data_IF_567591511356
#
_entry.id   IF_567591511356
#
_cell.length_a   1.000
_cell.length_b   1.000
_cell.length_c   1.000
_cell.angle_alpha   90.00
_cell.angle_beta   90.00
_cell.angle_gamma   90.00
#
_symmetry.space_group_name_H-M   'P 1'
#
loop_
_entity.id
_entity.type
_entity.pdbx_description
1 polymer ?
#
# COMPACT_ATOMS: atom_id res chain seq x y z
N UNK A 1 19.28 50.71 22.40
CA UNK A 1 19.09 49.72 21.39
C UNK A 1 18.98 48.43 21.24
N UNK A 2 18.00 47.62 22.12
CA UNK A 2 18.24 46.32 22.27
C UNK A 2 17.69 45.18 21.45
N UNK A 3 19.16 44.53 20.57
CA UNK A 3 19.10 43.33 19.26
C UNK A 3 17.94 42.88 19.61
N UNK A 4 16.65 42.17 19.33
CA UNK A 4 15.40 41.49 19.45
C UNK A 4 16.45 40.27 19.44
N UNK A 5 15.67 39.06 19.85
CA UNK A 5 16.28 37.66 19.62
C UNK A 5 15.76 37.23 18.93
N UNK A 6 16.45 36.44 18.42
CA UNK A 6 16.21 35.62 16.83
C UNK A 6 15.23 34.85 17.91
N UNK A 7 14.57 34.39 16.71
CA UNK A 7 13.16 33.34 17.44
C UNK A 7 13.76 31.56 17.30
N UNK A 8 14.04 30.99 18.12
CA UNK A 8 14.02 29.83 18.20
C UNK A 8 14.58 29.44 17.06
N UNK A 9 15.57 28.71 16.73
CA UNK A 9 15.97 27.54 15.61
C UNK A 9 14.50 27.00 15.53
N UNK A 10 14.07 26.58 15.27
CA UNK A 10 12.85 25.73 14.78
C UNK A 10 13.45 24.17 14.97
N UNK A 11 13.93 23.34 15.98
CA UNK A 11 14.57 22.53 16.09
C UNK A 11 14.48 21.46 14.31
N UNK A 12 15.07 21.60 13.34
CA UNK A 12 15.02 20.99 12.21
C UNK A 12 15.20 19.52 13.11
N UNK A 13 14.09 18.62 12.65
CA UNK A 13 14.38 17.28 12.70
C UNK A 13 14.67 16.59 12.00
N UNK A 14 16.14 16.40 12.17
CA UNK A 14 17.10 15.66 11.45
C UNK A 14 16.07 14.25 10.58
N UNK A 15 15.54 14.72 9.61
CA UNK A 15 15.41 12.78 9.62
C UNK A 15 17.00 12.27 9.23
N UNK A 16 16.31 10.99 10.65
CA UNK A 16 17.69 10.11 10.47
C UNK A 16 17.30 9.39 9.26
N UNK A 17 19.15 10.15 8.30
CA UNK A 17 19.07 9.38 7.21
C UNK A 17 19.62 7.93 7.67
N UNK A 18 18.71 7.05 7.88
CA UNK A 18 18.77 5.21 7.76
C UNK A 18 20.05 4.71 6.81
N UNK A 19 20.69 4.10 7.17
CA UNK A 19 21.87 3.32 6.06
C UNK A 19 21.41 3.38 4.75
N UNK A 20 21.31 3.98 3.48
CA UNK A 20 21.42 3.97 2.17
C UNK A 20 20.49 2.56 1.82
N UNK A 21 19.16 2.79 1.64
CA UNK A 21 18.27 1.64 0.99
C UNK A 21 18.98 1.13 0.39
N UNK A 22 18.82 -0.18 -0.38
CA UNK A 22 19.57 -0.80 -1.76
C UNK A 22 19.82 0.72 -2.93
N UNK A 23 20.55 0.37 -3.93
CA UNK A 23 20.95 1.00 -4.66
C UNK A 23 19.45 0.75 -5.54
N UNK A 24 19.04 2.11 -6.00
CA UNK A 24 17.48 2.09 -6.95
C UNK A 24 17.29 1.47 -7.80
N UNK A 25 18.75 0.59 -8.53
CA UNK A 25 18.49 0.58 -9.91
C UNK A 25 18.75 -1.11 -9.79
N UNK A 26 19.32 -1.87 -8.83
CA UNK A 26 19.69 -2.92 -8.42
C UNK A 26 18.15 -3.41 -7.36
N UNK A 27 17.53 -2.90 -6.80
CA UNK A 27 16.33 -3.11 -6.33
C UNK A 27 14.95 -2.81 -7.38
N UNK A 28 15.09 -2.35 -8.15
CA UNK A 28 13.98 -1.82 -9.71
C UNK A 28 14.34 -3.47 -10.48
N UNK A 29 15.83 -3.97 -10.36
CA UNK A 29 16.18 -4.95 -11.29
C UNK A 29 15.39 -6.32 -10.30
N UNK A 30 16.20 -6.31 -9.38
CA UNK A 30 15.11 -7.59 -8.45
C UNK A 30 13.59 -7.68 -8.24
N UNK A 31 12.87 -6.28 -8.40
CA UNK A 31 11.58 -6.35 -8.59
C UNK A 31 11.33 -7.12 -9.70
N UNK A 32 11.88 -6.34 -10.84
CA UNK A 32 11.25 -7.03 -12.23
C UNK A 32 11.58 -8.20 -12.46
N UNK A 33 12.92 -9.16 -11.98
CA UNK A 33 12.84 -10.17 -11.90
C UNK A 33 11.84 -10.71 -10.88
N UNK A 34 11.01 -10.77 -10.08
CA UNK A 34 10.37 -11.00 -9.19
C UNK A 34 8.93 -11.08 -10.12
N UNK A 35 8.69 -10.01 -10.37
CA UNK A 35 7.29 -9.91 -11.50
C UNK A 35 7.28 -11.17 -12.77
N UNK A 36 8.33 -11.28 -13.20
CA UNK A 36 8.78 -11.96 -14.28
C UNK A 36 8.32 -13.80 -13.48
N UNK A 37 9.09 -13.87 -12.56
CA UNK A 37 9.29 -15.14 -12.15
C UNK A 37 7.40 -15.17 -11.58
N UNK A 38 6.98 -14.60 -11.32
CA UNK A 38 5.55 -14.61 -10.63
C UNK A 38 4.68 -15.31 -12.23
N UNK A 39 5.32 -14.06 -13.21
CA UNK A 39 4.09 -14.55 -14.68
C UNK A 39 4.60 -15.84 -15.12
N UNK A 40 6.13 -16.29 -15.03
CA UNK A 40 6.01 -17.58 -15.43
C UNK A 40 5.78 -19.07 -14.83
N UNK A 41 5.89 -18.92 -13.55
CA UNK A 41 5.55 -20.20 -12.35
C UNK A 41 4.23 -20.25 -12.19
N UNK A 42 3.56 -18.58 -12.07
CA UNK A 42 2.01 -18.76 -11.36
C UNK A 42 1.00 -18.54 -12.31
N UNK A 43 1.28 -17.68 -13.53
CA UNK A 43 0.61 -17.16 -14.62
C UNK A 43 0.02 -16.00 -14.72
N UNK A 44 0.54 -15.15 -13.22
CA UNK A 44 -0.56 -14.09 -12.76
C UNK A 44 0.71 -13.28 -12.26
N UNK A 45 0.15 -12.28 -12.30
CA UNK A 45 2.10 -10.66 -12.22
C UNK A 45 1.27 -10.74 -10.59
N UNK A 46 2.07 -9.55 -10.00
CA UNK A 46 1.81 -8.85 -8.62
C UNK A 46 0.53 -8.22 -8.52
N UNK A 47 0.30 -8.33 -7.22
CA UNK A 47 -1.15 -7.58 -6.78
C UNK A 47 -1.35 -7.62 -5.27
N UNK A 48 -2.40 -6.99 -4.90
CA UNK A 48 -2.74 -7.26 -3.46
C UNK A 48 -3.96 -6.87 -2.82
N UNK A 49 -5.01 -6.04 -3.75
CA UNK A 49 -6.23 -5.56 -3.34
C UNK A 49 -6.94 -6.44 -3.62
N UNK A 50 -7.09 -7.53 -4.32
CA UNK A 50 -8.22 -8.88 -4.32
C UNK A 50 -7.59 -9.62 -3.16
N UNK A 51 -6.54 -9.60 -2.21
CA UNK A 51 -6.59 -10.82 -1.32
C UNK A 51 -7.41 -9.61 0.10
N UNK A 52 -7.50 -8.31 0.05
CA UNK A 52 -8.14 -7.45 1.00
C UNK A 52 -9.83 -7.94 0.91
N UNK A 53 -9.96 -7.97 -0.19
CA UNK A 53 -11.37 -8.80 -0.85
C UNK A 53 -11.80 -9.78 -0.21
N UNK A 54 -10.68 -11.03 -0.74
CA UNK A 54 -11.12 -12.28 -0.43
C UNK A 54 -11.28 -12.01 1.52
N UNK A 55 -10.31 -11.39 2.38
CA UNK A 55 -10.11 -11.33 3.32
C UNK A 55 -11.95 -11.00 4.35
N UNK A 56 -11.87 -9.99 3.14
CA UNK A 56 -13.18 -9.75 3.85
C UNK A 56 -14.43 -10.32 3.44
N UNK A 57 -14.75 -11.25 2.47
CA UNK A 57 -15.78 -12.34 1.81
C UNK A 57 -15.49 -13.10 2.87
N UNK A 58 -14.05 -13.92 2.83
CA UNK A 58 -14.28 -14.99 3.90
C UNK A 58 -14.75 -14.74 5.50
N UNK A 59 -14.47 -13.55 6.03
CA UNK A 59 -14.90 -13.02 7.29
C UNK A 59 -16.72 -13.55 6.89
N UNK A 60 -17.16 -12.28 6.48
CA UNK A 60 -18.49 -12.41 6.26
C UNK A 60 -19.47 -13.54 6.24
N UNK A 61 -18.91 -14.34 4.55
CA UNK A 61 -19.09 -15.69 4.60
C UNK A 61 -19.60 -16.71 5.61
N UNK A 62 -18.94 -16.17 7.27
CA UNK A 62 -18.50 -17.22 8.52
C UNK A 62 -20.09 -16.77 9.30
N UNK A 63 -20.30 -15.49 8.95
CA UNK A 63 -21.63 -14.58 9.57
C UNK A 63 -22.88 -15.03 8.77
N UNK A 64 -22.68 -14.58 7.44
CA UNK A 64 -23.64 -14.34 6.17
C UNK A 64 -23.33 -15.09 5.32
N UNK A 65 -23.54 -16.50 4.91
CA UNK A 65 -23.01 -16.92 4.08
C UNK A 65 -23.94 -16.98 2.93
N UNK A 66 -25.81 -16.92 3.22
CA UNK A 66 -26.46 -16.57 2.44
C UNK A 66 -26.74 -14.92 1.73
N UNK A 67 -26.24 -14.14 2.41
CA UNK A 67 -26.20 -12.60 2.21
C UNK A 67 -24.51 -12.83 1.36
N UNK A 68 -23.93 -13.38 1.51
CA UNK A 68 -22.46 -13.46 0.50
C UNK A 68 -23.29 -14.00 -1.40
N UNK A 69 -23.67 -15.27 -0.92
CA UNK A 69 -24.03 -16.23 -1.89
C UNK A 69 -25.02 -15.26 -3.33
N UNK A 70 -26.18 -14.49 -2.25
CA UNK A 70 -27.11 -13.75 -3.19
C UNK A 70 -26.66 -12.62 -3.76
N UNK A 71 -25.31 -12.03 -3.45
CA UNK A 71 -24.59 -10.57 -3.45
C UNK A 71 -24.27 -11.00 -5.29
N UNK A 72 -24.58 -9.84 -6.01
CA UNK A 72 -23.95 -10.06 -7.55
C UNK A 72 -22.60 -10.00 -7.31
N UNK A 73 -21.92 -8.96 -6.44
CA UNK A 73 -20.35 -8.82 -6.83
C UNK A 73 -19.90 -9.48 -5.42
N UNK A 74 -20.35 -10.14 -4.45
CA UNK A 74 -19.42 -11.24 -3.45
C UNK A 74 -19.52 -13.04 -3.97
N UNK A 75 -20.80 -12.87 -4.35
CA UNK A 75 -21.01 -14.36 -4.88
C UNK A 75 -20.12 -14.69 -6.01
N UNK A 76 -19.49 -14.10 -6.05
CA UNK A 76 -18.62 -14.85 -7.37
C UNK A 76 -17.18 -15.54 -6.58
N UNK A 77 -16.89 -14.77 -5.71
CA UNK A 77 -15.62 -15.28 -4.59
C UNK A 77 -15.76 -16.72 -4.11
N UNK A 78 -17.53 -17.36 -3.84
CA UNK A 78 -17.90 -18.67 -2.81
C UNK A 78 -18.28 -18.96 -4.39
N UNK A 79 -18.65 -18.99 -5.41
CA UNK A 79 -19.67 -19.51 -6.31
C UNK A 79 -18.97 -20.46 -6.41
N UNK A 80 -19.94 -22.05 -6.32
CA UNK A 80 -19.69 -23.09 -7.32
C UNK A 80 -18.80 -23.62 -5.79
N UNK A 81 -18.50 -23.33 -4.69
CA UNK A 81 -18.10 -24.11 -3.47
C UNK A 81 -16.62 -23.40 -3.57
N UNK A 82 -16.02 -22.80 -4.27
CA UNK A 82 -14.58 -21.81 -4.33
C UNK A 82 -14.64 -21.41 -2.77
N UNK A 83 -13.21 -21.75 -2.38
CA UNK A 83 -12.97 -21.24 -1.08
C UNK A 83 -12.21 -19.15 -1.61
N UNK A 84 -13.06 -18.07 -1.21
CA UNK A 84 -12.38 -17.04 -0.92
C UNK A 84 -11.14 -17.03 -1.36
N UNK A 85 -10.61 -18.09 -0.03
CA UNK A 85 -9.07 -17.91 0.71
C UNK A 85 -8.06 -18.65 -0.71
N UNK A 86 -8.69 -19.06 -1.25
CA UNK A 86 -8.01 -20.69 -2.38
C UNK A 86 -7.36 -19.23 -3.32
N UNK A 87 -6.43 -18.49 -3.39
CA UNK A 87 -6.27 -17.55 -4.25
C UNK A 87 -4.41 -17.00 -4.49
N UNK A 88 -4.01 -17.59 -4.97
CA UNK A 88 -2.68 -16.94 -5.31
C UNK A 88 -2.09 -15.53 -4.62
N UNK A 89 -2.71 -14.49 -4.44
CA UNK A 89 -2.68 -12.99 -4.41
C UNK A 89 -3.07 -13.06 -2.55
N UNK A 90 -3.32 -14.25 -1.71
CA UNK A 90 -3.46 -14.46 -0.42
C UNK A 90 -2.32 -14.67 -0.20
N UNK A 91 -1.39 -16.12 -0.92
CA UNK A 91 -0.13 -16.17 -0.27
C UNK A 91 0.97 -15.11 -0.63
N UNK A 92 0.71 -14.33 -2.05
CA UNK A 92 1.31 -13.20 -2.08
C UNK A 92 1.18 -11.89 -0.67
N UNK A 93 0.01 -11.85 -0.43
CA UNK A 93 0.38 -10.82 0.63
C UNK A 93 0.95 -11.36 1.53
N UNK A 94 0.67 -12.82 2.11
CA UNK A 94 1.44 -13.19 3.68
C UNK A 94 2.83 -13.19 3.23
N UNK A 95 3.17 -13.61 2.06
CA UNK A 95 5.17 -13.62 1.60
C UNK A 95 5.35 -12.18 1.44
N UNK A 96 4.83 -10.98 1.38
CA UNK A 96 4.79 -9.37 1.09
C UNK A 96 5.01 -8.96 2.97
N UNK A 97 4.07 -10.03 3.53
CA UNK A 97 4.14 -8.91 4.81
C UNK A 97 5.41 -10.12 5.28
N UNK A 98 5.71 -10.61 5.75
CA UNK A 98 6.71 -11.81 6.16
C UNK A 98 7.76 -11.52 5.99
N UNK A 99 8.07 -10.91 4.67
CA UNK A 99 9.13 -10.29 3.50
C UNK A 99 9.89 -8.95 4.21
N UNK A 100 8.73 -8.25 4.21
CA UNK A 100 8.27 -6.84 4.52
C UNK A 100 9.06 -7.15 6.18
N UNK A 101 8.29 -7.91 7.20
CA UNK A 101 9.03 -7.59 8.54
C UNK A 101 10.33 -8.33 8.98
N UNK A 102 10.57 -9.25 7.70
CA UNK A 102 12.11 -9.87 8.13
C UNK A 102 12.68 -8.60 7.67
N UNK A 103 12.64 -7.79 6.11
CA UNK A 103 13.85 -6.50 5.86
C UNK A 103 13.42 -5.76 7.11
N UNK A 104 12.41 -5.30 7.35
CA UNK A 104 12.42 -4.49 8.72
C UNK A 104 12.84 -4.68 9.54
N UNK A 105 13.36 -5.99 10.17
CA UNK A 105 14.45 -6.80 11.14
C UNK A 105 15.79 -6.94 10.88
N UNK A 106 15.94 -7.13 9.48
CA UNK A 106 17.34 -7.37 9.37
C UNK A 106 17.97 -6.21 8.86
N UNK A 107 17.32 -5.19 8.77
CA UNK A 107 17.74 -3.48 8.67
C UNK A 107 17.65 -2.75 9.81
N UNK A 108 17.46 -3.63 11.05
CA UNK A 108 17.30 -2.83 12.50
C UNK A 108 16.38 -1.68 12.36
N UNK A 109 15.32 -1.89 11.74
CA UNK A 109 14.34 -0.62 12.01
C UNK A 109 13.00 -0.88 12.33
N UNK A 110 12.97 -1.94 13.27
CA UNK A 110 11.61 -2.61 14.18
C UNK A 110 12.34 -1.48 15.59
N UNK A 111 11.36 -0.11 15.56
CA UNK A 111 10.89 0.20 16.74
C UNK A 111 9.41 -0.09 17.31
N UNK A 112 9.33 -0.76 18.59
CA UNK A 112 7.96 -1.25 19.24
C UNK A 112 7.37 0.35 19.75
N UNK A 113 6.11 0.25 19.19
CA UNK A 113 5.33 1.17 19.48
C UNK A 113 5.39 2.60 18.85
N UNK A 114 6.64 2.50 17.68
CA UNK A 114 7.09 3.93 17.45
C UNK A 114 5.75 4.62 15.86
N UNK A 115 5.09 5.54 16.23
CA UNK A 115 4.10 5.92 14.86
C UNK A 115 4.77 7.55 14.78
N UNK A 116 5.38 6.84 13.29
CA UNK A 116 5.67 8.02 12.17
C UNK A 116 4.93 9.25 12.29
N UNK A 117 4.91 10.51 12.65
CA UNK A 117 3.92 11.87 12.61
C UNK A 117 5.15 13.07 12.89
N UNK A 118 4.94 14.13 12.41
CA UNK A 118 5.46 15.14 12.13
C UNK A 118 5.47 15.64 13.23
N UNK A 119 6.17 16.79 13.83
CA UNK A 119 6.54 17.24 14.89
C UNK A 119 5.02 17.63 15.49
N UNK A 120 4.17 18.96 15.08
CA UNK A 120 3.49 19.40 15.20
C UNK A 120 1.71 18.57 15.49
N UNK A 121 1.87 17.46 14.83
CA UNK A 121 0.64 16.73 15.00
C UNK A 121 0.38 15.30 15.86
N UNK A 122 -0.84 15.24 16.24
CA UNK A 122 -1.37 14.57 17.08
C UNK A 122 -1.04 13.06 16.93
N UNK A 123 -0.99 12.24 17.70
CA UNK A 123 -1.42 10.65 17.67
C UNK A 123 -2.50 10.17 16.26
N UNK A 124 -3.35 10.70 17.67
CA UNK A 124 -5.01 10.52 17.55
C UNK A 124 -5.02 11.16 15.80
N UNK A 125 -4.94 12.09 15.59
CA UNK A 125 -4.98 13.19 14.52
C UNK A 125 -4.57 12.12 13.20
N UNK A 126 -2.80 11.75 13.18
CA UNK A 126 -1.95 10.67 12.79
C UNK A 126 -2.92 9.38 12.28
N UNK A 127 -3.13 8.60 13.37
CA UNK A 127 -4.15 7.41 13.26
C UNK A 127 -5.59 7.78 12.31
N UNK A 128 -6.00 8.76 12.74
CA UNK A 128 -7.56 9.30 11.68
C UNK A 128 -7.19 9.67 10.43
N UNK A 129 -5.64 10.16 9.50
CA UNK A 129 -5.56 10.43 8.30
C UNK A 129 -5.28 8.89 8.06
N UNK A 130 -4.56 8.14 8.76
CA UNK A 130 -4.30 6.81 8.50
C UNK A 130 -5.12 5.91 7.76
N UNK A 131 -6.34 6.10 8.63
CA UNK A 131 -7.37 5.36 8.47
C UNK A 131 -7.88 5.84 7.51
N UNK A 132 -8.53 6.90 7.65
CA UNK A 132 -9.34 7.92 6.47
C UNK A 132 -8.76 7.45 4.71
N UNK A 133 -7.36 7.72 4.98
CA UNK A 133 -6.86 7.36 3.89
C UNK A 133 -6.69 6.12 3.18
N UNK A 134 -6.75 4.87 4.04
CA UNK A 134 -6.72 3.82 3.87
C UNK A 134 -7.84 3.06 3.02
N UNK A 135 -8.95 3.61 3.70
CA UNK A 135 -10.63 3.95 3.64
C UNK A 135 -10.69 4.37 2.38
N UNK A 136 -10.31 5.32 1.61
CA UNK A 136 -10.24 6.09 0.36
C UNK A 136 -9.63 5.26 -0.42
N UNK A 137 -8.22 4.77 -0.16
CA UNK A 137 -7.56 4.10 -1.26
C UNK A 137 -8.40 2.31 -1.80
N UNK A 138 -8.32 2.21 -0.44
CA UNK A 138 -9.71 0.89 -0.68
C UNK A 138 -10.85 0.99 -1.62
N UNK A 139 -11.30 1.99 -1.42
CA UNK A 139 -12.45 2.30 -2.47
C UNK A 139 -11.98 3.07 -3.80
N UNK A 140 -10.87 4.03 -3.94
CA UNK A 140 -10.14 3.61 -5.49
C UNK A 140 -10.06 3.22 -5.93
N UNK A 141 -9.13 1.91 -4.95
CA UNK A 141 -8.25 0.77 -5.69
C UNK A 141 -9.94 -0.32 -6.90
N UNK A 142 -10.95 -0.36 -5.80
CA UNK A 142 -11.79 -1.20 -6.22
C UNK A 142 -12.43 -0.06 -7.83
N UNK A 143 -12.45 1.03 -7.62
CA UNK A 143 -12.91 1.77 -8.87
C UNK A 143 -12.09 2.18 -10.08
N UNK A 144 -10.93 2.14 -9.43
CA UNK A 144 -9.30 1.69 -10.64
C UNK A 144 -9.11 0.16 -11.06
N UNK A 145 -9.97 -0.70 -10.84
CA UNK A 145 -9.80 -2.03 -10.78
C UNK A 145 -8.60 -2.68 -10.71
N UNK A 146 -7.39 -2.24 -9.54
CA UNK A 146 -6.36 -2.52 -9.20
C UNK A 146 -5.68 -1.71 -8.30
N UNK A 147 -4.88 -2.17 -7.27
CA UNK A 147 -4.08 -0.93 -6.89
C UNK A 147 -2.91 -0.70 -7.69
N UNK A 148 -2.08 0.00 -7.04
CA UNK A 148 -0.62 0.35 -7.43
C UNK A 148 0.29 -0.73 -8.08
N UNK A 149 0.34 -1.69 -7.17
CA UNK A 149 0.99 -2.91 -7.54
C UNK A 149 0.51 -3.66 -8.80
N UNK A 150 -0.73 -4.30 -8.96
CA UNK A 150 -1.52 -4.46 -10.51
C UNK A 150 -1.63 -3.28 -11.49
N UNK A 151 -1.44 -2.22 -11.20
CA UNK A 151 -2.23 -1.35 -12.24
C UNK A 151 -0.33 -1.00 -12.98
N UNK A 152 0.28 -0.45 -11.89
CA UNK A 152 1.46 0.54 -12.38
C UNK A 152 2.61 -1.02 -12.71
N UNK A 153 2.76 -2.01 -11.98
CA UNK A 153 4.39 -3.03 -12.22
C UNK A 153 3.71 -3.97 -13.13
N UNK A 154 2.27 -4.68 -13.06
CA UNK A 154 1.67 -5.83 -13.87
C UNK A 154 1.02 -5.22 -14.96
N UNK A 155 0.38 -4.34 -14.85
CA UNK A 155 0.04 -3.65 -16.36
C UNK A 155 0.71 -3.11 -16.74
N UNK A 156 2.05 -2.37 -15.85
CA UNK A 156 2.76 -1.28 -16.59
C UNK A 156 3.59 -2.04 -17.60
N UNK A 157 3.89 -3.29 -16.84
CA UNK A 157 4.77 -4.70 -17.74
C UNK A 157 4.41 -5.28 -18.86
N UNK A 158 3.27 -4.94 -18.85
CA UNK A 158 2.00 -5.35 -20.19
C UNK A 158 1.66 -4.35 -21.03
N UNK A 159 2.02 -3.15 -20.91
CA UNK A 159 1.70 -2.02 -21.62
C UNK A 159 0.96 -1.81 -21.64
N UNK A 160 -0.40 -2.29 -20.65
CA UNK A 160 -2.19 -1.60 -20.73
C UNK A 160 -1.92 -0.24 -20.69
N UNK A 161 -3.14 0.39 -21.83
CA UNK A 161 -2.86 2.13 -22.11
C UNK A 161 -3.41 2.43 -20.29
N UNK A 162 -4.51 1.70 -20.16
CA UNK A 162 -4.99 2.14 -18.60
C UNK A 162 -4.35 2.52 -17.66
N UNK A 163 -3.02 1.24 -17.59
CA UNK A 163 -2.28 1.52 -16.39
C UNK A 163 -0.93 2.57 -16.10
N UNK A 164 -1.09 3.11 -17.89
CA UNK A 164 -0.41 4.04 -18.07
C UNK A 164 -0.90 5.52 -17.73
N UNK A 165 -2.37 5.37 -17.93
CA UNK A 165 -3.27 7.00 -17.82
C UNK A 165 -3.48 6.53 -16.28
N UNK A 166 -3.53 5.39 -15.59
CA UNK A 166 -3.61 5.12 -14.04
C UNK A 166 -2.58 5.90 -13.24
N UNK A 167 -1.32 5.13 -13.94
CA UNK A 167 0.47 6.02 -12.99
C UNK A 167 0.26 7.11 -12.90
N UNK A 168 -0.24 8.41 -14.45
CA UNK A 168 -0.28 9.14 -14.47
C UNK A 168 -1.30 10.16 -13.62
N UNK A 169 -2.02 9.78 -13.22
CA UNK A 169 -3.04 10.21 -12.70
C UNK A 169 -2.85 10.29 -11.16
N UNK A 170 -2.33 9.28 -10.55
CA UNK A 170 -1.44 8.94 -9.58
C UNK A 170 -0.65 9.89 -9.19
N UNK A 171 0.35 9.95 -10.07
CA UNK A 171 1.39 11.06 -9.97
C UNK A 171 0.60 12.83 -9.67
N UNK A 172 -0.27 12.95 -11.15
CA UNK A 172 -0.51 14.36 -10.81
C UNK A 172 -1.40 14.68 -9.80
N UNK A 173 -2.14 13.72 -9.11
CA UNK A 173 -3.02 13.37 -7.79
C UNK A 173 -2.34 13.64 -6.30
N UNK A 174 -1.30 12.99 -6.59
CA UNK A 174 0.00 13.20 -5.34
C UNK A 174 0.83 14.44 -5.21
N UNK A 175 1.01 14.92 -6.58
CA UNK A 175 1.60 15.99 -6.50
C UNK A 175 0.70 17.35 -6.09
N UNK A 176 -0.78 17.21 -6.63
CA UNK A 176 -1.64 18.29 -5.65
C UNK A 176 -2.13 17.89 -4.48
N UNK A 177 -1.94 16.90 -4.05
CA UNK A 177 -2.54 16.78 -2.68
C UNK A 177 -1.14 17.12 -1.77
N UNK A 178 0.12 16.80 -2.42
CA UNK A 178 1.32 16.99 -1.49
C UNK A 178 1.51 18.24 -0.74
N UNK A 179 0.32 19.72 -1.25
CA UNK A 179 0.92 20.53 0.06
C UNK A 179 -0.22 20.07 0.96
N UNK A 180 -1.23 19.86 0.75
CA UNK A 180 -1.92 19.05 2.25
C UNK A 180 -1.50 18.23 3.10
N UNK A 181 -0.80 17.35 2.93
CA UNK A 181 -0.03 16.00 3.21
C UNK A 181 1.11 17.09 4.43
N UNK A 182 1.82 18.21 3.36
CA UNK A 182 2.71 18.88 3.97
C UNK A 182 2.55 19.48 5.30
N UNK A 183 1.23 20.03 5.04
CA UNK A 183 1.02 20.78 6.47
C UNK A 183 0.84 19.89 7.84
N UNK A 184 0.77 18.44 7.61
CA UNK A 184 0.47 17.44 8.77
C UNK A 184 2.46 17.51 9.51
N UNK A 185 3.21 17.82 8.21
CA UNK A 185 4.75 17.63 8.99
C UNK A 185 5.56 19.04 9.53
N UNK A 186 4.86 19.74 8.89
CA UNK A 186 5.51 21.44 9.07
C UNK A 186 5.04 21.53 10.73
#
# INVERSE_FOLDING_TARGET
>A
MSRAARPEEAKVVNPTYHKADWNPYVAGIALGLVLLLTYVLMGFGLGSSSAATRLAVAGVSVVAPDAVADNAYLGQYVAHGANALDDWMIFEVIGVLLGGVLAAYSGGRIKRGELLRGPTTSKATRIAFAIAGGVLMGFAARLARGCTSGQALTGGAALAVGSWVFMMAVFAGGYVAAPFARRQWR
#
